data_IF_638759293852
#
_entry.id   IF_638759293852
#
_cell.length_a   1.000
_cell.length_b   1.000
_cell.length_c   1.000
_cell.angle_alpha   90.00
_cell.angle_beta   90.00
_cell.angle_gamma   90.00
#
_symmetry.space_group_name_H-M   'P 1'
#
loop_
_entity.id
_entity.type
_entity.pdbx_description
1 polymer ?
#
# COMPACT_ATOMS: atom_id res chain seq x y z
N UNK A 1 -1.33 -5.80 -11.15
CA UNK A 1 -1.60 -4.92 -10.10
C UNK A 1 -1.43 -3.58 -9.87
N UNK A 2 -1.99 -2.14 -10.43
CA UNK A 2 -1.75 -1.37 -10.37
C UNK A 2 -2.09 -0.69 -9.07
N UNK A 3 -1.85 0.74 -8.56
CA UNK A 3 -2.27 1.48 -7.00
C UNK A 3 -3.64 1.31 -7.16
N UNK A 4 -4.26 1.49 -8.36
CA UNK A 4 -5.47 2.19 -8.21
C UNK A 4 -6.24 0.99 -7.71
N UNK A 5 -5.83 -0.17 -7.81
CA UNK A 5 -6.86 -1.78 -7.38
C UNK A 5 -6.28 -2.07 -6.12
N UNK A 6 -5.45 -1.13 -5.35
CA UNK A 6 -5.09 -1.95 -4.15
C UNK A 6 -6.33 -1.88 -3.21
N UNK A 7 -6.17 -2.95 -2.56
CA UNK A 7 -7.12 -3.32 -1.44
C UNK A 7 -8.23 -3.97 -1.83
N UNK A 8 -8.45 -3.53 -3.11
CA UNK A 8 -9.89 -4.96 -3.95
C UNK A 8 -10.12 -5.95 -3.70
N UNK A 9 -9.27 -6.56 -3.46
CA UNK A 9 -9.29 -8.25 -2.60
C UNK A 9 -9.80 -8.17 -1.21
N UNK A 10 -10.07 -6.83 -0.49
CA UNK A 10 -10.16 -6.58 1.11
C UNK A 10 -8.76 -7.01 1.71
N UNK A 11 -9.13 -7.79 2.85
CA UNK A 11 -8.18 -8.07 3.65
C UNK A 11 -8.84 -9.08 4.83
N UNK A 12 -8.12 -10.25 4.81
CA UNK A 12 -8.52 -11.33 6.50
C UNK A 12 -6.97 -11.43 7.02
N UNK A 13 -7.21 -11.28 8.59
CA UNK A 13 -6.30 -11.52 9.32
C UNK A 13 -6.81 -11.93 11.13
N UNK A 14 -5.89 -12.51 11.49
CA UNK A 14 -6.04 -12.94 13.24
C UNK A 14 -5.96 -11.70 14.27
N UNK A 15 -6.55 -11.57 14.73
CA UNK A 15 -6.83 -10.79 15.97
C UNK A 15 -6.94 -11.45 17.06
N UNK A 16 -6.12 -11.86 18.27
CA UNK A 16 -6.35 -11.82 19.73
C UNK A 16 -6.94 -13.77 19.58
N UNK A 17 -6.86 -14.28 18.34
CA UNK A 17 -6.95 -15.88 18.71
C UNK A 17 -8.47 -15.13 17.29
N UNK A 18 -9.02 -14.27 16.91
CA UNK A 18 -10.21 -14.21 16.16
C UNK A 18 -9.65 -13.81 14.43
N UNK A 19 -10.65 -14.45 13.61
CA UNK A 19 -10.43 -13.87 12.40
C UNK A 19 -11.31 -12.94 12.33
N UNK A 20 -10.85 -11.89 11.59
CA UNK A 20 -11.38 -10.35 10.93
C UNK A 20 -11.13 -10.22 9.33
N UNK A 21 -12.28 -10.21 9.02
CA UNK A 21 -12.41 -10.48 7.75
C UNK A 21 -12.92 -8.67 7.26
N UNK A 22 -12.56 -8.38 6.31
CA UNK A 22 -12.01 -6.38 6.08
C UNK A 22 -12.86 -6.38 4.41
N UNK A 23 -14.04 -6.14 3.89
CA UNK A 23 -14.50 -6.03 3.07
C UNK A 23 -13.62 -4.46 2.41
N UNK A 24 -13.85 -4.44 0.89
CA UNK A 24 -12.50 -3.56 0.12
C UNK A 24 -13.48 -2.35 0.49
N UNK A 25 -14.30 -1.59 0.72
CA UNK A 25 -14.94 -0.44 1.15
C UNK A 25 -14.77 -0.01 2.75
N UNK A 26 -14.29 -0.99 3.11
CA UNK A 26 -13.58 -0.57 4.80
C UNK A 26 -12.09 -0.48 4.93
N UNK A 27 -11.51 -0.96 4.09
CA UNK A 27 -10.05 -1.50 4.05
C UNK A 27 -9.24 0.17 4.51
N UNK A 28 -9.64 1.13 3.64
CA UNK A 28 -8.74 2.31 4.09
C UNK A 28 -9.47 3.01 5.54
N UNK A 29 -10.58 2.33 6.15
CA UNK A 29 -10.89 3.11 7.33
C UNK A 29 -10.35 2.67 8.78
N UNK A 30 -9.82 1.06 8.43
CA UNK A 30 -9.43 0.53 9.48
C UNK A 30 -7.71 0.51 8.59
N UNK A 31 -7.16 2.01 9.73
CA UNK A 31 -5.68 1.92 9.78
C UNK A 31 -5.03 1.75 10.90
N UNK A 32 -3.92 2.10 11.03
CA UNK A 32 -3.14 2.13 12.36
C UNK A 32 -2.09 2.69 11.88
N UNK A 33 -1.61 3.37 13.40
CA UNK A 33 -0.35 4.26 13.27
C UNK A 33 0.93 3.72 13.24
N UNK A 34 2.21 3.89 12.26
CA UNK A 34 3.51 3.35 12.05
C UNK A 34 4.40 4.79 12.52
N UNK A 35 4.81 4.31 13.67
CA UNK A 35 6.10 5.47 14.32
C UNK A 35 7.55 4.31 13.21
N UNK A 36 7.82 5.69 12.73
CA UNK A 36 9.66 4.88 12.38
C UNK A 36 10.28 5.84 12.61
N UNK A 37 11.87 5.50 13.50
CA UNK A 37 12.68 5.52 13.55
C UNK A 37 13.13 7.26 13.06
N UNK A 38 13.68 8.41 13.29
CA UNK A 38 14.19 8.92 12.09
C UNK A 38 13.20 9.54 10.62
N UNK A 39 12.15 8.81 10.52
CA UNK A 39 11.04 9.60 9.66
C UNK A 39 9.92 9.71 9.96
N UNK A 40 9.48 9.92 11.63
CA UNK A 40 8.41 9.86 11.75
C UNK A 40 7.12 9.38 11.63
N UNK A 41 5.80 9.74 11.52
CA UNK A 41 4.53 9.05 11.62
C UNK A 41 4.55 8.58 9.80
N UNK A 42 3.75 7.64 10.28
CA UNK A 42 2.72 6.62 8.90
C UNK A 42 1.75 5.98 9.32
N UNK A 43 0.62 6.07 8.33
CA UNK A 43 -0.90 5.10 8.57
C UNK A 43 -0.08 3.84 7.86
N UNK A 44 -0.84 2.81 8.02
CA UNK A 44 -0.92 1.01 7.85
C UNK A 44 -2.22 1.16 7.46
N UNK A 45 -2.99 0.07 6.33
CA UNK A 45 -4.08 -0.43 6.24
C UNK A 45 -3.70 -1.97 5.76
N UNK A 46 -4.68 -2.77 6.40
CA UNK A 46 -4.34 -4.30 6.00
C UNK A 46 -4.40 -4.76 4.43
N UNK A 47 -3.36 -5.64 4.31
CA UNK A 47 -3.36 -5.65 2.67
C UNK A 47 -3.74 -7.47 2.40
N UNK A 48 -4.69 -7.45 1.89
CA UNK A 48 -4.92 -9.63 1.57
C UNK A 48 -5.11 -10.28 3.04
N UNK A 49 -4.92 -11.29 2.40
CA UNK A 49 -5.07 -12.56 3.71
C UNK A 49 -3.81 -12.51 3.79
N UNK A 50 -3.54 -12.47 5.35
CA UNK A 50 -2.39 -12.83 6.43
C UNK A 50 -2.33 -14.15 7.22
N UNK A 51 -3.52 -14.84 6.72
CA UNK A 51 -3.94 -16.09 7.53
C UNK A 51 -2.55 -17.17 6.75
N UNK A 52 -2.70 -17.16 5.24
CA UNK A 52 -1.58 -17.93 4.54
C UNK A 52 -0.06 -18.10 5.54
N UNK A 53 -0.37 -17.12 5.80
CA UNK A 53 1.31 -16.75 6.59
C UNK A 53 1.82 -17.49 7.67
N UNK A 54 0.78 -17.85 8.26
CA UNK A 54 0.54 -18.87 9.87
C UNK A 54 1.18 -19.78 9.39
N UNK A 55 1.06 -21.02 8.46
CA UNK A 55 1.44 -22.22 7.88
C UNK A 55 2.57 -21.79 7.23
N UNK A 56 2.83 -20.93 6.12
CA UNK A 56 4.52 -20.48 5.51
C UNK A 56 5.29 -20.00 6.36
N UNK A 57 4.72 -19.46 7.69
CA UNK A 57 6.14 -19.49 8.81
C UNK A 57 6.03 -20.23 9.93
N UNK A 58 5.46 -21.47 9.89
CA UNK A 58 5.05 -22.06 11.02
C UNK A 58 4.99 -21.78 12.84
N UNK A 59 3.60 -20.52 12.83
CA UNK A 59 3.12 -19.73 13.22
C UNK A 59 1.82 -20.37 14.18
N UNK A 60 1.71 -21.69 14.06
CA UNK A 60 0.46 -22.33 14.03
C UNK A 60 -0.05 -21.95 15.54
N UNK A 61 0.42 -21.14 16.56
CA UNK A 61 -0.21 -21.00 17.74
C UNK A 61 -0.11 -19.75 17.82
N UNK A 62 0.20 -18.58 17.04
CA UNK A 62 0.05 -17.02 17.04
C UNK A 62 -1.55 -16.64 16.98
N UNK A 63 -1.47 -15.50 18.17
CA UNK A 63 -3.14 -14.99 18.34
C UNK A 63 -2.99 -13.98 17.15
N UNK A 64 -2.00 -13.36 16.84
CA UNK A 64 -2.46 -12.12 16.08
C UNK A 64 -1.58 -12.03 15.10
N UNK A 65 -1.43 -11.69 13.81
CA UNK A 65 -0.77 -11.91 12.70
C UNK A 65 -1.28 -10.72 11.58
N UNK A 66 -0.69 -9.77 11.38
CA UNK A 66 -1.13 -8.70 10.29
C UNK A 66 0.11 -8.56 8.85
N UNK A 67 -0.61 -7.99 7.93
CA UNK A 67 0.32 -7.62 7.03
C UNK A 67 -0.53 -6.45 6.01
N UNK A 68 0.05 -5.40 6.37
CA UNK A 68 -0.17 -3.94 6.37
C UNK A 68 0.61 -3.84 5.04
N UNK A 69 -0.04 -2.30 4.47
CA UNK A 69 0.44 -1.53 3.01
C UNK A 69 1.18 0.14 4.28
N UNK A 70 2.38 0.22 4.58
CA UNK A 70 2.70 1.55 4.76
C UNK A 70 2.33 2.93 3.63
N UNK A 71 1.80 4.15 4.17
CA UNK A 71 1.39 5.05 3.51
C UNK A 71 1.78 6.35 4.51
N UNK A 72 2.06 7.33 4.08
CA UNK A 72 2.41 8.69 4.67
C UNK A 72 0.60 9.07 5.17
N UNK A 73 1.23 9.83 6.53
CA UNK A 73 -0.74 9.93 7.21
C UNK A 73 -1.43 10.99 6.01
N UNK A 74 -2.85 10.37 6.02
CA UNK A 74 -3.75 10.68 5.38
C UNK A 74 -4.09 10.67 3.86
N UNK A 75 -3.08 9.37 3.75
CA UNK A 75 -3.24 8.91 2.20
C UNK A 75 -4.83 8.20 2.49
N UNK A 76 -4.90 6.87 3.20
CA UNK A 76 -5.95 5.97 3.22
C UNK A 76 -7.39 7.01 3.51
N UNK A 77 -7.89 8.10 4.07
CA UNK A 77 -8.84 8.89 4.61
C UNK A 77 -9.17 9.63 3.31
N UNK A 78 -7.78 9.47 2.19
CA UNK A 78 -7.84 10.63 0.64
C UNK A 78 -8.39 9.38 -0.34
N UNK A 79 -7.58 8.54 -0.19
CA UNK A 79 -7.95 7.63 -1.16
C UNK A 79 -9.37 6.80 -1.27
N UNK A 80 -9.89 6.74 0.32
CA UNK A 80 -11.22 5.99 0.20
C UNK A 80 -12.63 6.76 -0.32
N UNK A 81 -11.84 7.91 -0.58
CA UNK A 81 -13.11 8.70 -1.35
C UNK A 81 -13.24 7.94 -2.46
N UNK A 82 -12.17 7.36 -3.73
CA UNK A 82 -12.24 7.07 -4.72
C UNK A 82 -12.81 5.79 -4.62
N UNK A 83 -12.72 5.07 -3.50
CA UNK A 83 -13.43 3.80 -3.39
C UNK A 83 -14.87 3.85 -3.24
N UNK A 84 -15.33 4.85 -2.10
CA UNK A 84 -16.55 5.13 -1.94
C UNK A 84 -17.40 5.44 -3.13
N UNK A 85 -16.65 6.46 -3.90
CA UNK A 85 -17.21 6.29 -5.23
C UNK A 85 -17.02 5.36 -6.30
N UNK A 86 -16.42 4.36 -6.09
CA UNK A 86 -16.50 3.29 -7.07
C UNK A 86 -15.60 3.53 -8.52
N UNK A 87 -14.57 4.79 -8.20
CA UNK A 87 -13.23 5.00 -9.21
C UNK A 87 -12.69 4.39 -9.62
N UNK A 88 -12.06 3.27 -8.50
CA UNK A 88 -11.16 2.47 -8.47
C UNK A 88 -11.80 0.92 -8.87
N UNK A 89 -12.75 0.79 -9.52
CA UNK A 89 -13.19 -0.59 -9.97
C UNK A 89 -12.84 -0.62 -11.40
N UNK A 90 -12.06 -2.05 -11.51
CA UNK A 90 -11.76 -2.53 -12.91
C UNK A 90 -12.70 -3.16 -13.67
N UNK A 91 -13.86 -3.38 -12.67
CA UNK A 91 -14.66 -4.88 -13.59
C UNK A 91 -14.93 -4.62 -14.95
N UNK A 92 -15.35 -2.92 -15.46
CA UNK A 92 -16.58 -2.83 -16.56
C UNK A 92 -15.76 -1.37 -16.81
N UNK A 93 -16.33 -1.43 -18.14
CA UNK A 93 -15.82 -0.13 -19.44
C UNK A 93 -16.48 0.94 -19.34
N UNK A 94 -16.06 1.90 -19.57
CA UNK A 94 -16.77 3.17 -19.71
C UNK A 94 -17.16 3.66 -21.37
N UNK A 95 -17.65 2.98 -22.21
CA UNK A 95 -17.87 3.24 -23.49
C UNK A 95 -17.40 4.63 -23.98
N UNK A 96 -16.59 5.11 -25.05
CA UNK A 96 -16.22 6.45 -25.53
C UNK A 96 -15.48 7.27 -24.48
N UNK A 97 -15.16 6.61 -23.99
CA UNK A 97 -13.87 7.15 -22.78
C UNK A 97 -12.65 8.06 -23.15
N UNK A 98 -12.26 7.57 -24.38
CA UNK A 98 -11.47 8.86 -25.01
C UNK A 98 -11.81 10.11 -25.56
N UNK A 99 -13.18 10.60 -24.83
CA UNK A 99 -13.64 11.84 -26.00
C UNK A 99 -14.26 12.15 -24.05
N UNK A 100 -13.87 11.33 -22.92
CA UNK A 100 -14.50 11.91 -21.61
C UNK A 100 -13.59 13.05 -21.13
N UNK A 101 -13.93 14.31 -20.55
CA UNK A 101 -13.20 15.04 -20.30
C UNK A 101 -12.73 14.96 -17.89
N UNK A 102 -11.79 15.20 -17.53
CA UNK A 102 -12.03 14.37 -16.37
C UNK A 102 -13.09 15.02 -15.35
N UNK A 103 -13.32 15.73 -15.91
CA UNK A 103 -14.90 16.42 -15.01
C UNK A 103 -16.06 15.87 -15.55
N UNK A 104 -16.17 14.98 -17.09
CA UNK A 104 -17.01 14.32 -16.89
C UNK A 104 -16.98 13.00 -16.60
N UNK A 105 -15.53 12.93 -16.24
CA UNK A 105 -15.81 11.18 -15.87
C UNK A 105 -16.26 11.35 -14.13
N UNK A 106 -15.71 12.17 -13.43
CA UNK A 106 -15.84 12.82 -11.82
C UNK A 106 -17.56 12.85 -11.91
N UNK A 107 -17.97 13.28 -12.67
CA UNK A 107 -19.28 13.66 -12.92
C UNK A 107 -20.42 12.24 -12.60
N UNK A 108 -19.98 11.46 -13.90
CA UNK A 108 -20.65 10.16 -14.41
C UNK A 108 -20.61 9.20 -12.63
N UNK A 109 -19.91 9.63 -11.45
CA UNK A 109 -20.40 8.62 -10.32
C UNK A 109 -20.91 9.52 -9.65
N UNK A 110 -21.46 10.24 -10.12
CA UNK A 110 -22.18 11.84 -9.22
C UNK A 110 -24.12 12.08 -9.41
N UNK A 111 -24.70 12.17 -8.52
CA UNK A 111 -26.05 11.85 -9.18
C UNK A 111 -26.29 12.98 -10.29
N UNK A 112 -27.52 12.62 -10.98
CA UNK A 112 -27.86 14.23 -12.35
C UNK A 112 -28.11 15.09 -11.53
N UNK A 113 -27.46 16.59 -11.73
CA UNK A 113 -27.97 17.41 -11.11
C UNK A 113 -27.82 18.54 -12.24
N UNK A 114 -28.65 19.59 -13.15
CA UNK A 114 -28.15 19.99 -14.37
C UNK A 114 -28.08 21.65 -13.64
N UNK A 115 -28.28 21.41 -12.34
CA UNK A 115 -28.26 22.99 -11.49
C UNK A 115 -26.94 23.16 -10.66
N UNK A 116 -26.48 21.93 -10.30
CA UNK A 116 -25.42 22.26 -9.20
C UNK A 116 -23.94 21.75 -9.69
N UNK A 117 -22.48 22.22 -9.58
CA UNK A 117 -21.67 22.08 -10.27
C UNK A 117 -21.16 20.69 -9.91
N UNK A 118 -20.34 20.24 -10.59
CA UNK A 118 -19.91 18.87 -10.32
C UNK A 118 -18.89 19.09 -8.64
N UNK A 119 -18.30 19.81 -8.32
CA UNK A 119 -17.51 20.38 -7.36
C UNK A 119 -18.54 20.14 -5.63
N UNK A 120 -19.84 20.66 -6.37
CA UNK A 120 -20.24 21.65 -5.01
C UNK A 120 -21.46 19.54 -4.60
N UNK A 121 -21.73 18.99 -5.71
CA UNK A 121 -22.44 17.51 -5.47
C UNK A 121 -21.16 16.51 -5.04
N UNK A 122 -19.67 16.62 -5.40
CA UNK A 122 -18.86 15.49 -4.90
C UNK A 122 -18.60 16.45 -3.87
N UNK A 123 -18.80 17.70 -3.20
CA UNK A 123 -18.59 17.66 -1.63
C UNK A 123 -19.52 17.51 -1.16
N UNK A 124 -20.73 17.49 -1.02
CA UNK A 124 -21.98 16.91 -0.22
C UNK A 124 -22.17 15.69 -1.00
N UNK A 125 -21.47 14.63 -1.54
CA UNK A 125 -21.46 13.50 -1.77
C UNK A 125 -20.70 12.46 -0.77
N UNK A 126 -19.61 13.18 -0.30
CA UNK A 126 -18.65 13.02 0.15
C UNK A 126 -18.53 13.34 1.81
N UNK A 127 -19.40 14.14 1.98
CA UNK A 127 -19.83 15.48 3.12
C UNK A 127 -18.16 15.71 3.60
N UNK A 128 -17.84 16.62 2.13
CA UNK A 128 -16.49 17.45 2.55
C UNK A 128 -16.34 18.54 3.36
N UNK A 129 -15.96 18.62 4.36
CA UNK A 129 -16.24 20.18 5.10
C UNK A 129 -15.64 21.24 4.21
N UNK A 130 -16.28 22.56 4.43
CA UNK A 130 -15.30 23.82 3.74
C UNK A 130 -14.09 24.16 3.41
N UNK A 131 -13.11 23.93 4.93
CA UNK A 131 -11.78 24.07 5.72
C UNK A 131 -11.12 22.59 5.39
N UNK A 132 -11.56 21.14 4.81
CA UNK A 132 -10.87 20.36 4.75
C UNK A 132 -9.66 20.30 3.68
N UNK A 133 -8.52 20.17 3.79
CA UNK A 133 -7.29 19.41 3.18
C UNK A 133 -7.59 18.65 1.91
N UNK A 134 -8.54 17.68 2.36
CA UNK A 134 -8.78 16.78 1.40
C UNK A 134 -9.55 17.52 0.14
N UNK A 135 -9.78 18.36 0.27
CA UNK A 135 -10.37 19.69 -0.72
C UNK A 135 -9.89 19.27 -1.70
N UNK A 136 -7.97 20.01 -1.02
CA UNK A 136 -7.14 20.95 -1.98
C UNK A 136 -6.36 19.82 -2.35
N UNK A 137 -6.24 18.57 -2.16
CA UNK A 137 -6.06 17.45 -2.85
C UNK A 137 -6.70 16.92 -4.40
N UNK A 138 -8.18 17.27 -4.58
CA UNK A 138 -8.85 16.79 -5.27
C UNK A 138 -8.70 17.70 -6.35
N UNK A 139 -8.52 19.21 -5.76
CA UNK A 139 -7.73 20.40 -7.10
C UNK A 139 -6.78 19.86 -7.30
N UNK A 140 -5.51 19.41 -7.10
CA UNK A 140 -3.98 19.61 -7.31
C UNK A 140 -4.34 18.31 -8.31
N UNK A 141 -5.19 17.63 -7.93
CA UNK A 141 -5.36 16.34 -8.91
C UNK A 141 -5.64 16.54 -10.57
N UNK A 142 -6.33 17.80 -10.75
CA UNK A 142 -7.15 18.79 -11.87
C UNK A 142 -8.26 18.14 -12.31
N UNK A 143 -9.21 16.92 -11.01
CA UNK A 143 -10.05 16.29 -11.26
C UNK A 143 -10.81 16.70 -11.71
N UNK A 144 -11.42 17.74 -11.72
CA UNK A 144 -12.63 18.91 -12.22
C UNK A 144 -12.04 19.53 -13.74
N UNK A 145 -11.04 19.19 -14.42
CA UNK A 145 -10.94 19.84 -15.56
C UNK A 145 -11.58 19.25 -16.63
N UNK A 146 -12.16 20.44 -17.21
CA UNK A 146 -13.29 20.57 -18.76
C UNK A 146 -12.88 20.24 -19.70
N UNK A 147 -11.54 20.25 -19.93
CA UNK A 147 -10.59 20.27 -21.16
C UNK A 147 -9.55 19.14 -21.08
N UNK A 148 -8.71 18.50 -20.41
CA UNK A 148 -8.13 17.47 -20.46
C UNK A 148 -9.13 16.62 -20.63
N UNK A 149 -8.43 15.98 -21.59
CA UNK A 149 -9.41 14.23 -22.16
C UNK A 149 -8.61 13.07 -21.67
N UNK A 150 -9.46 12.59 -21.02
CA UNK A 150 -9.11 10.90 -20.38
C UNK A 150 -8.39 10.14 -21.85
N UNK A 151 -8.68 10.48 -23.23
CA UNK A 151 -7.81 9.93 -23.88
C UNK A 151 -7.37 8.41 -24.47
N UNK A 152 -7.83 7.37 -23.15
CA UNK A 152 -7.92 5.90 -23.42
C UNK A 152 -9.54 5.39 -23.75
N UNK A 153 -9.46 4.69 -24.88
CA UNK A 153 -10.58 3.98 -25.55
C UNK A 153 -11.14 2.97 -25.18
N UNK A 154 -12.26 2.89 -24.16
CA UNK A 154 -12.91 1.95 -23.68
C UNK A 154 -12.52 1.47 -22.47
N UNK A 155 -11.91 2.39 -21.59
CA UNK A 155 -10.89 1.85 -20.64
C UNK A 155 -12.27 1.74 -19.06
N UNK A 156 -11.46 0.98 -18.31
CA UNK A 156 -12.48 1.06 -16.90
C UNK A 156 -12.36 2.40 -16.00
N UNK A 157 -12.90 2.72 -15.19
CA UNK A 157 -12.69 3.34 -14.07
C UNK A 157 -11.74 3.64 -13.72
N UNK A 158 -10.75 2.27 -13.05
CA UNK A 158 -9.46 2.78 -12.21
C UNK A 158 -8.57 2.85 -13.79
N UNK A 159 -8.33 2.17 -14.41
CA UNK A 159 -8.05 2.94 -15.77
C UNK A 159 -7.82 4.53 -15.74
N UNK A 160 -9.18 4.53 -16.20
CA UNK A 160 -9.07 6.29 -16.04
C UNK A 160 -8.54 6.84 -15.24
N UNK A 161 -8.82 6.81 -13.90
CA UNK A 161 -8.40 7.34 -12.24
C UNK A 161 -6.89 7.42 -12.33
N UNK A 162 -6.08 5.62 -13.24
CA UNK A 162 -4.74 6.08 -13.41
C UNK A 162 -4.75 6.98 -13.78
N UNK A 163 -4.77 7.35 -14.84
CA UNK A 163 -4.69 7.99 -16.04
C UNK A 163 -4.87 9.61 -15.53
N UNK A 164 -5.59 10.20 -14.45
CA UNK A 164 -5.49 11.36 -13.80
C UNK A 164 -4.49 11.46 -13.28
N UNK A 165 -4.07 10.43 -12.56
CA UNK A 165 -3.03 10.24 -11.34
C UNK A 165 -1.62 10.55 -12.19
N UNK A 166 -1.77 9.58 -13.08
CA UNK A 166 0.23 9.53 -13.84
C UNK A 166 0.40 11.27 -14.34
N UNK A 167 -0.98 12.10 -14.73
CA UNK A 167 -0.37 13.64 -15.05
C UNK A 167 -0.48 14.37 -14.25
N UNK A 168 -0.21 14.16 -12.68
CA UNK A 168 -0.14 14.78 -11.77
C UNK A 168 0.94 14.46 -11.03
N UNK A 169 1.18 13.06 -10.88
CA UNK A 169 2.11 12.09 -9.59
C UNK A 169 2.93 11.37 -10.28
N UNK A 170 4.06 12.08 -11.32
CA UNK A 170 5.10 11.36 -11.78
C UNK A 170 6.12 12.33 -10.99
N UNK A 171 7.44 11.34 -11.06
CA UNK A 171 8.93 11.60 -10.31
C UNK A 171 9.38 12.62 -11.34
N UNK A 172 10.02 13.84 -10.67
CA UNK A 172 10.46 14.81 -11.50
C UNK A 172 12.11 13.93 -11.49
N UNK A 173 12.57 14.55 -12.47
CA UNK A 173 14.65 13.79 -12.64
C UNK A 173 14.92 13.93 -11.16
N UNK A 174 14.96 14.70 -10.74
CA UNK A 174 15.24 14.87 -9.19
C UNK A 174 14.69 14.21 -7.86
N UNK A 175 13.65 13.85 -8.15
CA UNK A 175 13.00 13.08 -7.20
C UNK A 175 13.09 11.86 -6.68
N UNK A 176 12.93 11.47 -5.27
CA UNK A 176 13.59 10.37 -5.07
C UNK A 176 12.31 9.45 -4.24
N UNK A 177 12.20 8.58 -4.50
CA UNK A 177 11.54 6.86 -3.69
C UNK A 177 12.11 6.67 -2.72
N UNK A 178 11.16 6.18 -2.02
CA UNK A 178 11.52 5.39 -0.76
C UNK A 178 10.69 4.43 0.19
N UNK A 179 11.50 3.51 0.30
CA UNK A 179 11.54 1.62 0.24
C UNK A 179 11.14 1.96 1.98
N UNK A 180 10.08 1.37 2.72
CA UNK A 180 10.01 1.00 4.12
C UNK A 180 9.30 -0.33 4.23
N UNK A 181 10.13 -1.25 4.54
CA UNK A 181 9.10 -2.05 5.95
C UNK A 181 9.65 -2.20 7.12
N UNK A 182 8.31 -2.49 7.94
CA UNK A 182 8.75 -3.02 9.30
C UNK A 182 8.39 -4.02 9.72
N UNK A 183 8.57 -4.80 10.47
CA UNK A 183 8.63 -5.88 11.18
C UNK A 183 7.92 -5.65 12.50
N UNK A 184 6.97 -6.36 13.76
CA UNK A 184 6.81 -6.20 14.95
C UNK A 184 6.46 -7.44 15.40
N UNK A 185 7.55 -8.13 16.22
CA UNK A 185 7.13 -9.64 16.74
C UNK A 185 7.11 -9.45 18.54
N UNK A 186 6.14 -9.82 18.46
CA UNK A 186 5.77 -9.96 20.05
C UNK A 186 5.66 -11.61 20.69
N UNK A 187 6.87 -11.82 21.20
CA UNK A 187 6.93 -13.37 22.11
C UNK A 187 7.20 -13.14 23.40
N UNK A 188 6.86 -14.75 23.54
CA UNK A 188 7.11 -15.00 25.12
C UNK A 188 8.55 -15.83 24.74
N UNK A 189 9.53 -15.54 26.28
CA UNK A 189 10.66 -15.70 26.21
C UNK A 189 11.18 -16.21 27.84
N UNK A 190 11.04 -17.10 27.95
CA UNK A 190 10.84 -17.58 29.66
C UNK A 190 10.01 -17.01 30.78
N UNK A 191 8.84 -16.67 30.48
CA UNK A 191 7.27 -16.22 30.53
C UNK A 191 7.62 -14.93 31.09
N UNK A 192 8.63 -14.35 30.27
CA UNK A 192 8.59 -12.50 29.86
C UNK A 192 8.06 -12.23 28.78
N UNK A 193 7.23 -11.38 28.37
CA UNK A 193 6.80 -10.72 27.50
C UNK A 193 7.78 -9.93 26.35
N UNK A 194 8.29 -9.96 25.57
CA UNK A 194 9.40 -9.15 24.72
C UNK A 194 8.69 -8.72 23.66
N UNK A 195 9.55 -7.73 22.44
CA UNK A 195 9.33 -7.52 21.43
C UNK A 195 10.70 -7.11 20.69
N UNK A 196 10.61 -7.32 19.39
CA UNK A 196 11.42 -6.98 18.41
C UNK A 196 10.94 -5.93 17.01
N UNK A 197 11.28 -4.65 17.00
CA UNK A 197 11.14 -4.19 15.61
C UNK A 197 12.15 -4.35 14.82
N UNK A 198 11.82 -4.24 13.70
CA UNK A 198 12.90 -4.89 12.72
C UNK A 198 12.39 -4.02 11.08
N UNK A 199 13.47 -2.64 10.98
CA UNK A 199 12.94 -1.52 10.20
C UNK A 199 13.75 -1.51 8.57
N UNK A 200 13.56 -1.55 7.34
CA UNK A 200 14.46 -0.96 6.62
C UNK A 200 14.05 -0.02 5.78
N UNK A 201 14.84 1.08 5.47
CA UNK A 201 14.58 2.14 5.05
C UNK A 201 15.85 1.97 3.85
N UNK A 202 15.03 2.03 2.54
CA UNK A 202 16.07 2.25 0.80
C UNK A 202 15.43 3.29 0.60
N UNK A 203 16.27 4.84 0.43
CA UNK A 203 16.17 6.09 -0.61
C UNK A 203 16.88 5.78 -1.86
N UNK A 204 15.82 5.80 -2.60
CA UNK A 204 16.33 6.29 -4.36
C UNK A 204 17.01 7.57 -4.39
N UNK A 205 17.95 7.19 -5.81
CA UNK A 205 18.70 8.32 -5.72
C UNK A 205 18.07 9.02 -7.07
N UNK A 206 17.39 9.07 -7.97
CA UNK A 206 16.74 9.61 -8.78
C UNK A 206 15.58 8.80 -9.31
N UNK A 207 14.82 9.59 -10.44
CA UNK A 207 13.63 8.91 -11.00
C UNK A 207 14.25 7.68 -11.76
N UNK A 208 15.20 7.22 -11.61
CA UNK A 208 15.47 6.12 -12.69
C UNK A 208 16.34 5.25 -11.82
N UNK A 209 16.96 5.67 -11.02
CA UNK A 209 17.67 4.05 -9.60
C UNK A 209 17.05 4.84 -8.74
N UNK A 210 15.60 3.93 -8.52
CA UNK A 210 14.75 3.97 -7.50
C UNK A 210 14.82 2.78 -6.21
N UNK A 211 14.53 3.14 -5.29
CA UNK A 211 14.77 2.18 -4.01
C UNK A 211 13.58 1.02 -4.37
N UNK A 212 12.79 1.15 -5.14
CA UNK A 212 11.91 0.07 -5.55
C UNK A 212 12.98 -0.78 -6.77
N UNK A 213 13.04 0.03 -7.77
CA UNK A 213 13.89 -0.69 -8.68
C UNK A 213 15.29 -1.47 -7.97
N UNK A 214 16.03 -1.00 -7.50
CA UNK A 214 16.91 -1.24 -6.00
C UNK A 214 16.37 -2.86 -5.63
N UNK A 215 15.41 -2.58 -4.54
CA UNK A 215 14.81 -3.54 -3.36
C UNK A 215 14.07 -4.73 -4.04
N UNK A 216 13.94 -4.48 -5.18
CA UNK A 216 12.73 -5.37 -5.87
C UNK A 216 14.26 -6.33 -7.50
N UNK A 217 14.96 -5.25 -7.94
CA UNK A 217 15.73 -6.10 -8.80
C UNK A 217 17.04 -7.09 -8.40
N UNK A 218 17.84 -6.34 -7.24
CA UNK A 218 18.51 -6.78 -6.59
C UNK A 218 18.44 -8.45 -6.19
N UNK A 219 17.76 -8.12 -5.35
CA UNK A 219 17.29 -9.83 -4.67
C UNK A 219 16.88 -10.97 -5.94
N UNK A 220 16.65 -10.69 -7.21
CA UNK A 220 16.33 -11.25 -8.81
C UNK A 220 17.47 -11.52 -8.84
N UNK A 221 18.70 -10.94 -9.07
CA UNK A 221 19.93 -10.78 -9.69
C UNK A 221 20.96 -11.37 -8.71
N UNK A 222 20.38 -11.62 -7.91
CA UNK A 222 21.22 -12.22 -6.44
C UNK A 222 20.94 -13.55 -6.47
N UNK A 223 19.85 -13.73 -6.33
CA UNK A 223 18.83 -15.39 -6.35
C UNK A 223 19.44 -16.15 -7.38
N UNK A 224 19.06 -15.63 -9.09
CA UNK A 224 20.00 -15.61 -10.23
C UNK A 224 21.41 -16.36 -9.98
N UNK A 225 22.50 -15.26 -9.61
CA UNK A 225 23.95 -15.71 -9.72
C UNK A 225 24.16 -17.04 -8.47
N UNK A 226 23.27 -16.96 -6.97
CA UNK A 226 23.15 -18.14 -6.47
C UNK A 226 22.75 -19.58 -6.90
N UNK A 227 21.60 -19.42 -7.51
CA UNK A 227 21.56 -20.60 -8.24
C UNK A 227 22.22 -21.01 -9.29
N UNK A 228 22.60 -20.27 -10.38
CA UNK A 228 23.92 -20.29 -11.27
C UNK A 228 25.34 -21.31 -10.68
N UNK A 229 25.86 -20.42 -9.99
CA UNK A 229 26.67 -20.67 -8.99
C UNK A 229 26.82 -21.99 -8.27
N UNK A 230 25.50 -22.93 -8.05
CA UNK A 230 24.85 -23.47 -7.24
C UNK A 230 25.75 -23.71 -5.71
N UNK A 231 25.10 -22.23 -5.42
CA UNK A 231 25.04 -21.94 -3.82
C UNK A 231 23.59 -22.82 -3.62
N UNK A 232 22.29 -22.42 -4.52
CA UNK A 232 20.65 -22.46 -4.35
C UNK A 232 20.77 -23.71 -5.23
N UNK A 233 20.51 -24.70 -5.10
CA UNK A 233 20.52 -26.16 -5.79
C UNK A 233 19.40 -26.96 -5.63
N UNK A 234 18.35 -26.74 -4.57
CA UNK A 234 17.06 -27.20 -4.12
C UNK A 234 16.20 -27.57 -5.39
N UNK A 235 15.83 -27.97 -5.86
CA UNK A 235 15.10 -28.29 -7.48
C UNK A 235 13.27 -27.53 -6.78
N UNK A 236 12.63 -27.26 -8.05
CA UNK A 236 11.71 -27.45 -7.83
C UNK A 236 10.82 -25.76 -7.99
N UNK A 237 9.34 -25.20 -7.44
CA UNK A 237 9.10 -24.11 -7.19
C UNK A 237 9.37 -23.97 -6.03
N UNK A 238 9.92 -22.99 -5.81
CA UNK A 238 10.16 -22.25 -4.56
C UNK A 238 10.09 -20.76 -4.17
N UNK A 239 9.40 -20.49 -2.52
CA UNK A 239 9.84 -19.04 -1.49
C UNK A 239 10.63 -19.26 -0.88
N UNK A 240 11.31 -17.80 -0.76
CA UNK A 240 12.31 -17.62 -0.03
C UNK A 240 12.40 -17.88 1.22
N UNK A 241 12.22 -18.99 2.05
CA UNK A 241 11.54 -19.28 3.11
C UNK A 241 12.67 -20.48 3.81
N UNK A 242 13.90 -21.17 3.10
CA UNK A 242 14.60 -21.67 3.08
C UNK A 242 16.16 -21.19 3.73
N UNK A 243 16.49 -21.68 4.64
CA UNK A 243 17.85 -21.08 4.92
C UNK A 243 18.97 -20.68 4.04
N UNK A 244 18.77 -21.80 3.10
CA UNK A 244 19.86 -22.06 1.40
C UNK A 244 19.35 -20.50 0.57
N UNK A 245 18.11 -20.16 0.72
CA UNK A 245 18.05 -19.19 -0.21
C UNK A 245 18.33 -17.64 1.06
N UNK A 246 17.09 -17.49 1.76
CA UNK A 246 17.19 -16.04 2.00
C UNK A 246 18.91 -16.32 3.22
N UNK A 247 19.40 -16.18 3.70
CA UNK A 247 21.23 -16.13 4.08
C UNK A 247 21.73 -15.76 3.00
N UNK A 248 22.35 -16.26 2.09
CA UNK A 248 23.03 -16.10 0.89
C UNK A 248 22.54 -14.58 0.24
N UNK A 249 21.05 -14.54 -0.08
CA UNK A 249 20.68 -13.48 -0.54
C UNK A 249 20.88 -12.39 0.43
N UNK A 250 20.19 -12.29 2.02
CA UNK A 250 20.18 -11.35 2.72
C UNK A 250 21.94 -10.45 2.97
N UNK A 251 22.84 -11.15 3.14
CA UNK A 251 24.36 -11.40 3.08
C UNK A 251 24.67 -10.55 1.87
N UNK A 252 24.41 -10.61 0.63
CA UNK A 252 24.96 -10.11 -0.31
C UNK A 252 23.86 -8.79 -0.34
N UNK A 253 22.32 -8.46 0.00
CA UNK A 253 21.63 -7.43 -0.07
C UNK A 253 22.54 -6.02 1.51
N UNK A 254 22.73 -6.88 2.26
CA UNK A 254 24.02 -5.82 3.42
C UNK A 254 24.91 -5.12 2.15
N UNK A 255 25.66 -5.68 1.77
CA UNK A 255 26.44 -4.84 0.77
C UNK A 255 26.42 -3.86 0.15
N UNK A 256 24.99 -3.96 -0.93
CA UNK A 256 24.04 -2.98 -1.25
C UNK A 256 23.46 -1.79 -0.42
N UNK A 257 23.63 -2.16 1.06
CA UNK A 257 23.05 -1.03 1.89
C UNK A 257 21.60 -1.63 2.13
N UNK A 258 21.23 -2.71 1.79
CA UNK A 258 19.69 -3.34 2.12
C UNK A 258 19.78 -3.79 2.91
N UNK A 259 19.65 -3.02 4.54
CA UNK A 259 19.81 -3.95 5.74
C UNK A 259 18.65 -3.77 6.33
N UNK A 260 18.16 -4.23 7.69
CA UNK A 260 17.00 -4.28 8.61
C UNK A 260 18.26 -4.41 10.17
N UNK A 261 17.69 -2.78 10.27
CA UNK A 261 17.90 -2.49 11.78
C UNK A 261 16.93 -3.03 12.90
N UNK A 262 17.02 -3.53 13.97
CA UNK A 262 16.77 -4.44 15.07
C UNK A 262 16.68 -4.10 16.22
N UNK A 263 15.88 -3.37 17.15
CA UNK A 263 15.48 -2.45 18.27
C UNK A 263 14.52 -3.65 19.02
N UNK A 264 14.92 -4.09 20.17
CA UNK A 264 14.57 -4.12 21.36
C UNK A 264 13.72 -3.13 21.95
N UNK A 265 12.40 -3.37 22.42
CA UNK A 265 11.29 -2.64 22.62
C UNK A 265 10.57 -2.89 23.69
N UNK A 266 9.44 -1.84 24.36
CA UNK A 266 8.69 -2.58 25.53
C UNK A 266 7.65 -3.47 24.84
N UNK A 267 7.55 -4.72 25.30
CA UNK A 267 6.20 -4.85 24.97
C UNK A 267 4.85 -4.29 25.57
N UNK A 268 4.21 -3.98 24.24
CA UNK A 268 2.82 -2.74 24.73
C UNK A 268 1.87 -3.74 23.78
N UNK A 269 1.83 -4.95 23.57
CA UNK A 269 0.65 -5.43 22.96
C UNK A 269 0.14 -5.09 21.56
N UNK A 270 -0.82 -5.77 21.56
CA UNK A 270 -1.67 -5.00 19.83
C UNK A 270 -2.25 -4.41 20.14
N UNK A 271 -1.66 -3.08 19.88
CA UNK A 271 -2.93 -1.83 19.69
C UNK A 271 -2.76 -0.81 21.39
N UNK A 272 -1.60 0.18 21.68
CA UNK A 272 -1.77 0.55 22.89
C UNK A 272 -2.78 1.63 22.89
N UNK A 273 -3.10 1.99 21.73
CA UNK A 273 -3.73 3.68 20.93
C UNK A 273 -5.21 3.08 21.14
N UNK A 274 -5.80 2.18 20.92
CA UNK A 274 -7.59 1.08 20.79
C UNK A 274 -7.49 1.65 22.40
N UNK A 275 -8.08 2.37 22.92
CA UNK A 275 -8.45 2.99 24.03
C UNK A 275 -10.14 2.02 23.39
N UNK A 276 -10.59 1.18 24.21
CA UNK A 276 -12.13 0.46 23.75
C UNK A 276 -12.98 1.46 23.55
N UNK A 277 -13.49 1.78 22.34
CA UNK A 277 -14.93 2.26 21.92
C UNK A 277 -16.30 1.07 21.86
#
# INVERSE_FOLDING_TARGET
SNVVTAGDAGAQYLEEGKIKILPYHQVFNRTWDVELEGLGMFEAYPNRDSLKYIKEYGLENILTIYRGTIRKIGFSRAWNMFVQLGMTDDSYIIEGSENMSYREFTNSFLAYNPNDSVELKLRSYLKIDQDDIIWEKLIELDIFNPNKKVGLKDATPAQILQKILMDSWFLEPDDKDMIVMHHKFGYKYQNEKRQIESSMVVIGEDQTYTAMAKTVGLPVAIATLLILNKKITTPGVQIPISKEVYVPVLDELEKHGIIFEEYKVPYLGYNPNNVMG
#
